data_IF_979542908981
#
_entry.id   IF_979542908981
#
_cell.length_a   1.000
_cell.length_b   1.000
_cell.length_c   1.000
_cell.angle_alpha   90.00
_cell.angle_beta   90.00
_cell.angle_gamma   90.00
#
_symmetry.space_group_name_H-M   'P 1'
#
loop_
_entity.id
_entity.type
_entity.pdbx_description
1 polymer ?
#
# COMPACT_ATOMS: atom_id res chain seq x y z
N UNK A 1 30.75 23.08 -14.62
CA UNK A 1 30.51 22.88 -15.49
C UNK A 1 29.15 21.08 -15.58
N UNK A 2 29.10 20.65 -14.53
CA UNK A 2 27.96 19.67 -14.58
C UNK A 2 26.58 19.84 -14.47
N UNK A 3 26.18 21.15 -14.26
CA UNK A 3 24.75 21.39 -14.29
C UNK A 3 24.27 21.78 -16.15
N UNK A 4 24.94 22.10 -16.90
CA UNK A 4 24.76 22.30 -17.85
C UNK A 4 24.58 20.89 -18.92
N UNK A 5 25.51 19.89 -18.70
CA UNK A 5 25.55 18.36 -18.98
C UNK A 5 23.77 17.80 -18.73
N UNK A 6 23.43 17.78 -17.82
CA UNK A 6 21.96 17.57 -17.20
C UNK A 6 20.60 17.85 -18.09
N UNK A 7 20.92 19.42 -18.43
CA UNK A 7 19.68 20.17 -18.96
C UNK A 7 20.17 19.94 -20.42
N UNK A 8 21.11 19.51 -21.13
CA UNK A 8 21.25 19.08 -22.44
C UNK A 8 20.72 17.71 -22.56
N UNK A 9 21.08 17.15 -21.59
CA UNK A 9 20.54 15.71 -21.57
C UNK A 9 18.75 15.57 -21.78
N UNK A 10 18.05 16.21 -21.01
CA UNK A 10 17.00 16.25 -20.95
C UNK A 10 16.15 16.92 -22.16
N UNK A 11 16.84 17.99 -22.86
CA UNK A 11 16.21 18.70 -24.10
C UNK A 11 16.28 17.84 -25.41
N UNK A 12 17.84 16.49 -25.30
CA UNK A 12 17.95 15.43 -26.28
C UNK A 12 16.94 14.29 -26.11
N UNK A 13 16.21 14.22 -24.77
CA UNK A 13 15.63 13.46 -24.74
C UNK A 13 13.90 13.61 -24.98
N UNK A 14 13.57 15.07 -24.60
CA UNK A 14 12.34 15.60 -25.32
C UNK A 14 12.03 16.35 -26.62
N UNK A 15 13.46 15.91 -27.28
CA UNK A 15 13.27 16.40 -28.92
C UNK A 15 13.39 14.90 -29.92
N UNK A 16 13.82 14.32 -28.87
CA UNK A 16 13.53 12.36 -29.61
C UNK A 16 12.02 12.04 -29.58
N UNK A 17 11.65 11.99 -28.30
CA UNK A 17 9.99 12.00 -28.26
C UNK A 17 8.97 13.01 -29.25
N UNK A 18 9.39 14.47 -29.71
CA UNK A 18 8.34 15.00 -30.05
C UNK A 18 8.91 15.06 -31.71
N UNK A 19 10.18 14.49 -31.98
CA UNK A 19 10.52 14.14 -34.02
C UNK A 19 9.62 12.33 -34.03
N UNK A 20 9.31 11.95 -32.74
CA UNK A 20 8.14 10.40 -34.10
C UNK A 20 7.19 10.90 -33.86
N UNK A 21 6.69 12.02 -33.35
CA UNK A 21 5.17 12.24 -33.57
C UNK A 21 5.16 13.34 -34.70
N UNK A 22 6.46 14.10 -35.20
CA UNK A 22 6.45 15.03 -36.40
C UNK A 22 6.96 14.59 -37.31
N UNK A 23 7.44 13.28 -37.84
CA UNK A 23 6.61 12.63 -39.04
C UNK A 23 5.65 12.74 -39.92
N UNK A 24 5.30 13.79 -41.23
CA UNK A 24 4.00 13.65 -41.41
C UNK A 24 3.94 12.25 -42.20
N UNK A 25 3.38 11.69 -42.25
CA UNK A 25 2.75 10.42 -42.21
C UNK A 25 2.37 10.87 -44.12
N UNK A 26 2.80 10.97 -44.84
CA UNK A 26 2.83 11.15 -46.47
C UNK A 26 1.82 10.11 -46.57
N UNK A 27 0.22 10.14 -46.48
CA UNK A 27 -1.06 9.32 -47.26
C UNK A 27 -1.02 8.98 -48.45
N UNK A 28 -0.38 8.94 -49.35
CA UNK A 28 -0.52 8.47 -50.77
C UNK A 28 0.39 7.96 -51.61
N UNK A 29 1.11 6.78 -51.57
CA UNK A 29 1.18 5.98 -53.02
C UNK A 29 0.62 4.36 -52.26
N UNK A 30 0.71 3.79 -51.29
CA UNK A 30 -0.08 2.47 -51.46
C UNK A 30 -0.87 2.25 -49.81
N UNK A 31 -2.34 1.93 -50.39
CA UNK A 31 -3.02 1.47 -48.58
C UNK A 31 -2.29 0.67 -47.69
N UNK A 32 -1.23 -0.42 -48.46
CA UNK A 32 -0.57 -1.56 -48.21
C UNK A 32 0.41 -0.78 -47.83
N UNK A 33 1.07 0.01 -48.17
CA UNK A 33 2.18 0.62 -47.42
C UNK A 33 2.05 0.89 -46.11
N UNK A 34 1.09 1.92 -46.02
CA UNK A 34 0.33 2.02 -44.83
C UNK A 34 -0.49 1.27 -43.63
N UNK A 35 -0.75 0.22 -43.99
CA UNK A 35 -1.03 -0.48 -42.92
C UNK A 35 0.10 -1.32 -42.49
N UNK A 36 1.33 -1.14 -43.49
CA UNK A 36 2.85 -1.86 -43.00
C UNK A 36 3.58 -0.93 -42.33
N UNK A 37 3.33 0.00 -42.59
CA UNK A 37 4.12 0.97 -41.70
C UNK A 37 3.30 1.45 -40.14
N UNK A 38 1.91 1.50 -40.29
CA UNK A 38 1.54 1.11 -39.24
C UNK A 38 1.44 0.21 -38.24
N UNK A 39 1.70 -1.20 -39.03
CA UNK A 39 2.05 -2.25 -37.99
C UNK A 39 3.36 -2.35 -37.31
N UNK A 40 3.95 -1.79 -38.35
CA UNK A 40 5.33 -2.07 -37.65
C UNK A 40 5.61 -0.93 -36.91
N UNK A 41 5.07 0.30 -36.79
CA UNK A 41 5.07 1.31 -35.68
C UNK A 41 4.47 0.58 -34.45
N UNK A 42 3.53 -0.06 -34.10
CA UNK A 42 2.75 -1.03 -33.37
C UNK A 42 3.71 -1.96 -32.83
N UNK A 43 4.46 -3.39 -33.70
CA UNK A 43 5.21 -3.83 -33.17
C UNK A 43 6.80 -2.99 -32.55
N UNK A 44 7.27 -1.79 -32.95
CA UNK A 44 8.26 -0.97 -32.00
C UNK A 44 7.51 -0.50 -30.89
N UNK A 45 6.60 -0.29 -30.91
CA UNK A 45 5.65 0.22 -29.61
C UNK A 45 5.64 -0.82 -28.51
N UNK A 46 5.37 -2.16 -28.85
CA UNK A 46 5.07 -3.49 -28.19
C UNK A 46 6.40 -3.89 -27.89
N UNK A 47 7.55 -3.81 -28.73
CA UNK A 47 8.85 -4.34 -28.58
C UNK A 47 9.47 -3.42 -27.60
N UNK A 48 9.62 -1.54 -27.88
CA UNK A 48 10.25 -1.15 -26.43
C UNK A 48 9.19 -1.07 -25.32
N UNK A 49 8.30 -1.03 -25.00
CA UNK A 49 7.23 -1.61 -23.83
C UNK A 49 7.71 -2.83 -23.32
N UNK A 50 8.09 -4.26 -24.30
CA UNK A 50 8.71 -5.19 -23.42
C UNK A 50 9.99 -4.89 -23.05
N UNK A 51 10.63 -3.84 -23.69
CA UNK A 51 12.24 -3.57 -23.07
C UNK A 51 12.09 -2.83 -21.82
N UNK A 52 10.65 -1.97 -21.51
CA UNK A 52 11.20 -1.56 -20.41
C UNK A 52 10.97 -2.07 -19.18
N UNK A 53 10.06 -2.61 -18.90
CA UNK A 53 9.31 -3.68 -17.65
C UNK A 53 10.62 -4.69 -17.83
N UNK A 54 11.02 -5.40 -18.97
CA UNK A 54 11.99 -5.95 -18.48
C UNK A 54 13.59 -5.85 -17.73
N UNK A 55 13.94 -4.16 -18.24
CA UNK A 55 15.01 -3.58 -17.45
C UNK A 55 14.11 -3.30 -16.42
N UNK A 56 13.06 -3.25 -15.87
CA UNK A 56 12.92 -2.94 -14.24
C UNK A 56 12.67 -4.05 -13.31
N UNK A 57 12.35 -5.01 -14.08
CA UNK A 57 12.39 -6.88 -13.32
C UNK A 57 14.12 -7.19 -13.15
N UNK A 58 14.62 -6.63 -14.12
CA UNK A 58 15.97 -7.16 -14.23
C UNK A 58 16.79 -6.44 -13.31
N UNK A 59 16.37 -4.87 -13.18
CA UNK A 59 17.03 -4.19 -11.90
C UNK A 59 16.34 -4.62 -10.35
N UNK A 60 14.93 -5.02 -10.32
CA UNK A 60 14.87 -5.56 -9.29
C UNK A 60 15.71 -6.94 -8.97
N UNK A 61 15.89 -8.04 -9.71
CA UNK A 61 16.46 -9.16 -9.74
C UNK A 61 17.72 -8.93 -8.91
N UNK A 62 18.83 -7.57 -10.01
CA UNK A 62 20.03 -7.32 -9.67
C UNK A 62 20.16 -7.34 -7.65
N UNK A 63 19.03 -6.02 -7.62
CA UNK A 63 18.85 -5.68 -6.41
C UNK A 63 18.49 -6.82 -5.53
N UNK A 64 18.04 -7.53 -5.64
CA UNK A 64 17.59 -9.00 -4.51
C UNK A 64 18.89 -10.00 -4.82
N UNK A 65 19.48 -9.80 -5.58
CA UNK A 65 20.76 -10.58 -5.60
C UNK A 65 21.96 -10.02 -4.87
N UNK A 66 22.06 -8.45 -4.65
CA UNK A 66 23.13 -7.56 -3.91
C UNK A 66 22.13 -7.83 -2.57
N UNK A 67 21.41 -7.61 -2.20
CA UNK A 67 21.06 -8.59 -0.76
C UNK A 67 20.75 -9.25 -0.30
N UNK A 68 20.94 -10.66 -0.92
CA UNK A 68 21.38 -11.74 -0.61
C UNK A 68 22.38 -12.39 -0.59
N UNK A 69 23.94 -11.68 -0.93
CA UNK A 69 24.98 -11.54 -1.11
C UNK A 69 25.30 -12.37 0.29
N UNK A 70 26.28 -13.53 0.13
CA UNK A 70 27.00 -14.03 1.10
C UNK A 70 27.65 -13.20 2.00
N UNK A 71 28.82 -12.64 1.15
CA UNK A 71 29.63 -12.12 1.60
C UNK A 71 29.54 -10.34 1.64
N UNK A 72 29.02 -9.50 1.21
CA UNK A 72 28.37 -8.39 0.79
C UNK A 72 26.65 -7.76 0.71
N UNK A 73 26.28 -8.29 1.46
CA UNK A 73 24.87 -7.97 1.63
C UNK A 73 24.31 -6.23 1.67
N UNK A 74 23.99 -6.08 0.34
CA UNK A 74 23.55 -4.76 -0.14
C UNK A 74 22.08 -4.57 0.65
N UNK A 75 21.49 -3.43 1.44
CA UNK A 75 19.95 -3.46 1.43
C UNK A 75 19.48 -1.78 0.68
N UNK A 76 20.10 -1.22 0.34
CA UNK A 76 19.41 0.01 -0.32
C UNK A 76 19.19 0.09 -1.52
N UNK A 77 19.89 -1.04 -2.78
CA UNK A 77 19.37 -1.42 -4.02
C UNK A 77 18.11 -1.29 -4.06
N UNK A 78 17.23 -2.23 -3.20
CA UNK A 78 16.27 -3.26 -2.85
C UNK A 78 15.31 -2.59 -2.42
N UNK A 79 15.49 -1.60 -1.65
CA UNK A 79 14.49 0.21 -0.57
C UNK A 79 14.71 1.25 -1.88
N UNK A 80 15.52 1.12 -3.02
CA UNK A 80 15.35 2.46 -4.10
C UNK A 80 14.28 1.54 -4.85
N UNK A 81 14.18 0.46 -5.09
CA UNK A 81 13.24 -0.21 -6.10
C UNK A 81 11.39 -0.07 -4.84
N UNK A 82 11.91 -0.54 -3.80
CA UNK A 82 10.33 -0.14 -2.68
C UNK A 82 10.11 1.02 -2.95
N UNK A 83 10.34 2.18 -2.64
CA UNK A 83 10.52 3.58 -2.97
C UNK A 83 9.32 3.76 -3.95
N UNK A 84 10.01 3.45 -4.88
CA UNK A 84 9.49 3.32 -6.59
C UNK A 84 8.01 2.74 -6.67
N UNK A 85 7.61 1.58 -6.59
CA UNK A 85 6.57 0.58 -6.09
C UNK A 85 5.91 1.07 -5.35
N UNK A 86 5.81 2.04 -4.16
CA UNK A 86 4.91 2.47 -3.54
C UNK A 86 4.73 3.77 -4.08
N UNK A 87 4.47 3.90 -5.56
CA UNK A 87 3.95 5.24 -5.60
C UNK A 87 2.74 4.54 -6.61
N UNK A 88 2.89 3.17 -6.84
CA UNK A 88 0.85 2.32 -6.82
C UNK A 88 0.28 2.95 -5.45
N UNK A 89 -0.94 3.56 -6.11
CA UNK A 89 -1.97 3.58 -5.07
C UNK A 89 -2.75 2.66 -4.45
N UNK A 90 -2.90 1.81 -5.42
CA UNK A 90 -3.31 0.39 -4.31
C UNK A 90 -2.99 0.15 -3.86
N UNK A 91 -1.44 -0.61 -4.07
CA UNK A 91 -0.64 -0.72 -2.81
C UNK A 91 -0.30 0.06 -1.78
N UNK A 92 0.29 1.18 -2.04
CA UNK A 92 -0.05 1.89 -0.83
C UNK A 92 -1.38 2.20 0.07
N UNK A 93 -2.39 2.41 -0.08
CA UNK A 93 -3.72 2.19 0.20
C UNK A 93 -3.96 0.86 1.02
N UNK A 94 -3.66 -0.22 0.59
CA UNK A 94 -3.36 -1.49 1.02
C UNK A 94 -2.59 -1.78 2.03
N UNK A 95 -1.51 -1.07 2.40
CA UNK A 95 -0.48 -0.95 3.27
C UNK A 95 -0.98 -0.51 4.29
N UNK A 96 -1.19 1.02 3.87
CA UNK A 96 -1.60 1.95 4.88
C UNK A 96 -2.63 1.52 5.77
N UNK A 97 -4.12 0.60 5.23
CA UNK A 97 -5.15 -0.25 5.73
C UNK A 97 -4.89 -0.82 6.86
N UNK A 98 -3.76 -2.10 6.60
CA UNK A 98 -3.22 -2.71 7.55
C UNK A 98 -2.09 -1.92 8.65
N UNK A 99 -1.69 -0.90 8.25
CA UNK A 99 -0.68 -0.54 8.87
C UNK A 99 -1.83 0.36 10.05
N UNK A 100 -2.75 0.83 9.70
CA UNK A 100 -3.74 1.90 10.60
C UNK A 100 -4.48 1.14 11.53
N UNK A 101 -5.05 -0.11 11.19
CA UNK A 101 -5.61 -1.16 11.90
C UNK A 101 -5.04 -1.90 13.23
N UNK A 102 -3.33 -1.80 13.03
CA UNK A 102 -2.53 -2.15 13.81
C UNK A 102 -1.97 -1.05 15.09
N UNK A 103 -1.80 0.69 14.25
CA UNK A 103 -1.03 1.47 15.04
C UNK A 103 -2.38 2.11 15.82
N UNK A 104 -3.45 2.18 15.22
CA UNK A 104 -4.99 2.62 16.43
C UNK A 104 -5.37 1.76 17.46
N UNK A 105 -4.62 1.02 17.76
CA UNK A 105 -4.68 -0.05 19.04
C UNK A 105 -4.66 0.83 20.25
N UNK A 106 -5.02 0.39 21.42
CA UNK A 106 -5.00 1.11 22.37
C UNK A 106 -3.86 0.47 23.07
N UNK A 107 -2.69 1.19 23.02
CA UNK A 107 -1.48 0.32 24.06
C UNK A 107 -1.37 1.12 25.40
N UNK A 108 -1.43 -0.30 26.27
CA UNK A 108 -1.04 0.43 28.00
C UNK A 108 0.05 -0.26 28.62
N UNK A 109 0.49 0.23 29.43
CA UNK A 109 1.27 -0.11 30.55
C UNK A 109 0.51 -1.26 31.58
N UNK A 110 0.98 -1.83 31.81
CA UNK A 110 0.30 -3.16 32.25
C UNK A 110 1.51 -3.84 33.93
N UNK A 111 1.35 -3.62 34.82
CA UNK A 111 2.47 -4.05 36.01
C UNK A 111 1.41 -4.97 36.60
N UNK A 112 1.65 -6.43 36.92
CA UNK A 112 1.34 -7.89 37.04
C UNK A 112 0.15 -8.17 36.49
N UNK A 113 -0.41 -7.57 35.29
CA UNK A 113 -1.43 -7.74 34.52
C UNK A 113 -2.57 -6.89 34.95
N UNK A 114 -2.32 -6.15 35.96
CA UNK A 114 -2.70 -4.73 35.83
C UNK A 114 -2.55 -3.09 35.65
N UNK A 115 -3.62 -2.85 34.49
CA UNK A 115 -3.79 -1.32 34.01
C UNK A 115 -2.82 -0.46 34.79
N UNK A 116 -1.74 0.14 34.51
CA UNK A 116 -1.07 1.81 35.59
C UNK A 116 -1.36 2.91 34.17
N UNK A 117 -2.51 3.72 35.02
CA UNK A 117 -3.29 4.59 34.42
C UNK A 117 -2.20 5.97 34.58
N UNK A 118 -1.07 5.65 35.23
CA UNK A 118 0.14 6.80 35.50
C UNK A 118 1.05 6.70 34.01
N UNK A 119 1.69 5.80 34.18
CA UNK A 119 2.23 5.08 32.94
C UNK A 119 2.21 5.46 31.52
N UNK A 120 0.38 4.20 32.03
CA UNK A 120 -0.12 4.46 30.05
C UNK A 120 -0.48 5.95 29.60
N UNK A 121 -1.13 7.04 30.77
CA UNK A 121 -1.44 8.38 30.34
C UNK A 121 0.37 8.68 29.82
N UNK A 122 1.04 8.62 30.38
CA UNK A 122 2.47 9.55 29.99
C UNK A 122 3.16 9.21 28.52
N UNK A 123 3.00 7.19 28.06
CA UNK A 123 2.98 7.52 27.05
C UNK A 123 2.55 7.76 25.49
N UNK A 124 0.84 7.34 26.27
CA UNK A 124 0.05 7.43 25.51
C UNK A 124 0.18 9.18 24.23
N UNK A 125 0.26 10.53 25.55
CA UNK A 125 0.41 11.57 25.28
C UNK A 125 1.94 12.01 24.11
N UNK A 126 3.03 10.81 23.83
CA UNK A 126 4.16 11.13 23.50
C UNK A 126 4.00 11.04 22.02
N UNK A 127 4.13 11.47 20.71
CA UNK A 127 4.11 11.39 19.71
C UNK A 127 5.16 10.59 19.32
N UNK A 128 6.22 10.44 19.66
CA UNK A 128 7.95 9.71 19.61
C UNK A 128 7.21 8.30 19.88
N UNK A 129 5.69 7.83 20.92
CA UNK A 129 5.79 6.66 20.66
C UNK A 129 5.03 6.15 19.40
N UNK A 130 4.04 6.90 19.44
CA UNK A 130 3.26 6.63 17.87
C UNK A 130 4.14 6.91 16.97
N UNK A 131 4.98 7.22 16.37
CA UNK A 131 6.47 7.08 15.64
C UNK A 131 7.07 5.70 15.37
N UNK A 132 7.32 5.31 16.76
CA UNK A 132 8.34 4.05 17.25
C UNK A 132 7.12 3.23 16.50
N UNK A 133 5.82 2.74 16.87
CA UNK A 133 4.99 2.24 16.08
C UNK A 133 4.90 2.13 15.15
N UNK A 134 4.39 3.02 14.50
CA UNK A 134 4.46 3.17 12.69
C UNK A 134 5.62 2.68 11.98
N UNK A 135 6.88 3.09 12.70
CA UNK A 135 8.14 2.93 11.99
C UNK A 135 8.19 1.50 11.94
N UNK A 136 7.87 0.64 13.36
CA UNK A 136 8.35 -0.62 13.52
C UNK A 136 7.17 -1.83 12.40
N UNK A 137 5.64 -1.00 12.78
CA UNK A 137 4.96 -1.63 11.75
C UNK A 137 5.44 -1.93 10.29
N UNK A 138 6.36 -0.58 9.95
CA UNK A 138 6.58 -0.58 8.50
C UNK A 138 7.80 -1.83 8.09
N UNK A 139 8.21 -2.61 9.18
CA UNK A 139 9.45 -3.35 9.04
C UNK A 139 8.69 -4.84 8.50
N UNK A 140 7.24 -4.63 8.39
CA UNK A 140 6.43 -6.10 7.98
C UNK A 140 6.76 -6.04 5.94
N UNK A 141 6.77 -4.70 5.48
CA UNK A 141 6.79 -4.61 4.55
C UNK A 141 8.23 -4.01 3.78
N UNK A 142 8.88 -3.87 4.60
CA UNK A 142 10.43 -3.41 4.18
C UNK A 142 11.55 -4.38 4.81
N UNK A 143 11.09 -5.40 5.24
CA UNK A 143 11.57 -6.46 6.18
C UNK A 143 12.15 -5.88 7.40
N UNK A 144 12.66 -4.69 7.73
CA UNK A 144 13.42 -4.50 8.83
C UNK A 144 13.06 -2.78 8.63
N UNK A 145 13.09 -2.01 10.28
CA UNK A 145 13.02 -1.03 10.37
C UNK A 145 14.17 -0.68 11.70
N UNK A 146 15.00 0.44 11.16
CA UNK A 146 16.02 0.46 12.31
C UNK A 146 15.68 2.02 12.83
N UNK A 147 14.99 2.07 14.31
CA UNK A 147 14.62 3.36 14.45
C UNK A 147 15.31 3.95 15.85
N UNK A 148 15.99 5.31 15.24
CA UNK A 148 16.54 5.65 16.49
C UNK A 148 16.31 6.57 17.52
N UNK A 149 16.85 6.60 18.93
CA UNK A 149 16.14 7.65 19.38
C UNK A 149 16.88 8.62 19.96
N UNK A 150 17.06 9.45 18.80
CA UNK A 150 17.30 10.52 18.32
C UNK A 150 17.80 11.58 19.79
N UNK A 151 16.88 12.01 20.17
CA UNK A 151 16.81 12.84 21.15
C UNK A 151 16.38 12.48 22.72
N UNK A 152 17.79 11.75 23.29
CA UNK A 152 17.16 11.42 24.40
C UNK A 152 18.18 12.65 25.73
N UNK A 153 16.92 13.44 26.10
CA UNK A 153 17.24 14.39 27.42
C UNK A 153 16.86 13.99 28.72
N UNK A 154 17.92 14.19 29.70
CA UNK A 154 17.59 14.33 31.10
C UNK A 154 16.63 12.89 31.43
N UNK A 155 16.81 11.69 30.78
CA UNK A 155 16.22 10.06 31.02
C UNK A 155 15.23 10.14 30.04
N UNK A 156 14.39 11.16 29.07
CA UNK A 156 13.42 11.33 28.51
C UNK A 156 13.73 10.92 26.94
N UNK A 157 12.96 10.57 26.63
CA UNK A 157 13.00 10.67 24.84
C UNK A 157 12.44 11.58 24.23
N UNK A 158 12.73 12.12 23.76
CA UNK A 158 12.22 13.46 23.14
C UNK A 158 11.38 13.80 21.32
N UNK A 159 12.62 12.97 20.77
CA UNK A 159 12.44 12.38 19.03
C UNK A 159 12.81 11.34 18.79
N UNK A 160 11.98 10.24 17.55
CA UNK A 160 12.77 9.60 17.38
C UNK A 160 12.83 9.38 15.79
N UNK A 161 13.72 8.98 14.94
CA UNK A 161 13.91 9.19 13.83
C UNK A 161 14.12 7.56 13.23
N UNK A 162 13.81 7.20 12.17
CA UNK A 162 14.01 5.91 11.02
C UNK A 162 15.42 6.56 10.39
N UNK A 163 16.12 5.49 10.69
CA UNK A 163 17.62 5.15 10.03
C UNK A 163 16.92 4.48 8.51
N UNK A 164 18.09 5.00 7.65
CA UNK A 164 17.46 5.03 6.00
C UNK A 164 18.13 3.17 6.32
N UNK A 165 16.90 2.28 5.65
CA UNK A 165 16.85 1.11 5.48
C UNK A 165 18.22 0.47 4.97
N UNK A 166 18.60 1.41 4.16
CA UNK A 166 19.78 1.14 3.15
C UNK A 166 21.34 0.29 3.51
N UNK A 167 21.17 1.35 5.05
CA UNK A 167 22.35 1.31 5.47
C UNK A 167 22.70 0.55 6.67
N UNK A 168 21.46 -0.70 6.98
CA UNK A 168 21.51 -1.66 7.87
C UNK A 168 21.15 -2.87 7.14
N UNK A 169 22.54 -3.62 7.60
CA UNK A 169 22.19 -5.14 7.45
C UNK A 169 21.72 -6.27 8.62
N UNK A 170 20.28 -5.98 8.60
CA UNK A 170 19.57 -6.97 9.94
C UNK A 170 20.38 -8.42 9.97
N UNK A 171 21.03 -9.48 9.42
CA UNK A 171 21.63 -10.51 9.33
C UNK A 171 22.81 -10.47 9.88
N UNK A 172 23.65 -9.09 10.09
CA UNK A 172 25.00 -9.53 10.34
C UNK A 172 24.96 -8.39 11.53
N UNK A 173 24.14 -7.43 11.76
CA UNK A 173 23.75 -6.63 13.16
C UNK A 173 24.50 -6.09 12.65
N UNK A 174 24.67 -4.94 11.51
CA UNK A 174 25.75 -3.87 11.13
C UNK A 174 25.05 -2.66 10.56
N UNK A 175 24.94 -1.51 11.41
CA UNK A 175 24.99 -0.18 10.55
C UNK A 175 26.06 0.44 9.75
N UNK A 176 26.05 0.30 8.53
CA UNK A 176 27.02 0.99 7.32
C UNK A 176 26.92 2.49 7.66
N UNK A 177 28.50 2.83 7.73
CA UNK A 177 28.80 4.27 7.49
C UNK A 177 28.01 5.00 6.14
N UNK A 178 27.95 3.84 5.21
CA UNK A 178 27.82 4.69 3.67
C UNK A 178 27.33 3.51 2.88
N UNK A 179 26.62 3.22 1.70
CA UNK A 179 25.95 2.21 1.11
C UNK A 179 27.06 1.54 0.75
N UNK A 180 28.52 2.14 0.22
CA UNK A 180 29.36 1.61 -0.29
C UNK A 180 30.30 0.77 0.77
N UNK A 181 30.33 0.95 2.03
CA UNK A 181 30.99 0.79 3.24
C UNK A 181 30.81 -0.79 3.39
N UNK A 182 31.74 -1.38 3.94
CA UNK A 182 32.07 -3.34 4.27
C UNK A 182 32.07 -3.25 5.79
N UNK A 183 32.06 -2.26 6.43
CA UNK A 183 32.19 -2.40 7.85
C UNK A 183 31.20 -1.02 9.16
N UNK A 184 30.74 -0.93 9.57
CA UNK A 184 29.73 -0.12 10.47
C UNK A 184 29.73 -0.30 11.99
N UNK A 185 28.80 -0.10 12.54
CA UNK A 185 28.63 0.20 13.57
C UNK A 185 28.24 -1.24 13.88
N UNK A 186 28.36 -2.35 15.06
CA UNK A 186 27.82 -3.27 15.25
C UNK A 186 26.64 -2.60 16.06
N UNK A 187 25.06 -3.29 15.99
CA UNK A 187 23.51 -2.81 16.21
C UNK A 187 23.83 -3.45 17.93
N UNK A 188 24.30 -4.43 18.41
CA UNK A 188 24.50 -4.45 19.81
C UNK A 188 25.36 -4.26 20.61
N UNK A 189 25.96 -3.14 20.12
CA UNK A 189 27.13 -2.28 20.95
C UNK A 189 26.00 -0.94 21.20
N UNK A 190 24.65 -0.74 20.35
CA UNK A 190 23.83 1.07 20.50
C UNK A 190 22.53 0.08 20.81
N UNK A 191 21.97 -1.14 21.33
CA UNK A 191 20.66 -1.33 21.15
C UNK A 191 20.10 -0.69 22.18
N UNK A 192 20.31 0.19 23.02
CA UNK A 192 19.67 1.26 23.78
C UNK A 192 19.59 2.54 23.39
N UNK A 193 19.92 2.65 21.86
CA UNK A 193 19.55 3.98 21.60
C UNK A 193 19.23 3.60 19.91
N UNK A 194 19.27 2.13 19.21
CA UNK A 194 19.46 2.08 18.32
C UNK A 194 18.40 0.84 18.66
N UNK A 195 16.48 0.62 17.45
CA UNK A 195 16.04 -0.37 17.92
C UNK A 195 16.04 -1.21 16.29
N UNK A 196 15.75 -2.58 16.08
CA UNK A 196 15.62 -3.29 15.28
C UNK A 196 14.64 -3.73 14.81
N UNK A 197 13.19 -3.51 14.12
CA UNK A 197 11.78 -3.72 14.64
C UNK A 197 12.02 -4.92 12.80
N UNK A 198 11.72 -5.89 13.33
CA UNK A 198 11.79 -7.36 11.89
C UNK A 198 10.51 -7.96 12.17
N UNK A 199 9.64 -7.71 11.72
CA UNK A 199 8.43 -8.20 12.02
C UNK A 199 7.73 -9.42 10.48
N UNK A 200 8.83 -9.61 9.63
CA UNK A 200 8.97 -10.50 8.34
C UNK A 200 9.91 -10.81 8.44
N UNK A 201 10.39 -11.79 7.94
CA UNK A 201 11.58 -12.78 7.21
C UNK A 201 11.88 -12.01 6.06
N UNK A 202 13.20 -11.96 5.64
CA UNK A 202 14.02 -11.22 4.94
C UNK A 202 13.60 -9.84 4.27
N UNK A 203 13.61 -9.68 2.89
CA UNK A 203 13.31 -8.55 2.57
C UNK A 203 11.89 -7.90 2.38
N UNK A 204 10.87 -8.35 3.58
CA UNK A 204 9.55 -8.12 3.90
C UNK A 204 8.58 -8.11 2.65
N UNK A 205 7.35 -7.91 2.55
CA UNK A 205 6.35 -7.99 1.40
C UNK A 205 6.71 -7.25 0.42
N UNK A 206 7.20 -6.24 0.34
CA UNK A 206 7.58 -5.05 -0.85
C UNK A 206 8.38 -6.09 -1.74
N UNK A 207 9.16 -6.69 -1.44
CA UNK A 207 9.80 -8.07 -2.44
C UNK A 207 8.85 -8.96 -3.21
N UNK A 208 7.70 -9.28 -2.47
CA UNK A 208 7.29 -9.91 -3.41
C UNK A 208 6.22 -9.26 -4.29
N UNK A 209 5.70 -7.75 -3.87
CA UNK A 209 4.75 -6.79 -4.38
C UNK A 209 5.57 -6.09 -5.69
N UNK A 210 6.60 -6.10 -5.52
CA UNK A 210 7.13 -5.24 -6.80
C UNK A 210 7.36 -5.55 -8.31
N UNK A 211 6.85 -7.16 -8.27
CA UNK A 211 7.11 -7.47 -9.38
C UNK A 211 5.90 -7.16 -10.19
N UNK A 212 4.21 -7.64 -9.29
CA UNK A 212 3.37 -7.16 -9.70
C UNK A 212 2.31 -5.35 -10.06
N UNK A 213 3.59 -4.61 -9.19
CA UNK A 213 3.28 -3.05 -9.24
C UNK A 213 4.05 -3.03 -10.64
N UNK A 214 5.55 -3.50 -10.95
CA UNK A 214 5.87 -3.12 -11.89
C UNK A 214 5.04 -3.17 -13.30
N UNK A 215 4.84 -5.09 -13.53
CA UNK A 215 3.77 -5.37 -14.40
C UNK A 215 2.06 -4.35 -14.55
N UNK A 216 1.75 -3.82 -13.49
CA UNK A 216 0.79 -3.12 -13.41
C UNK A 216 1.02 -1.43 -14.24
N UNK A 217 2.09 -1.43 -13.56
CA UNK A 217 2.51 0.44 -14.36
C UNK A 217 2.49 0.04 -15.59
N UNK A 218 3.18 -0.75 -16.20
CA UNK A 218 3.29 -1.09 -17.69
C UNK A 218 2.21 -1.32 -18.08
N UNK A 219 1.18 -1.96 -17.36
CA UNK A 219 -0.32 -2.26 -18.62
C UNK A 219 -1.08 -1.11 -18.51
N UNK A 220 -0.85 -0.03 -17.34
CA UNK A 220 -1.58 1.38 -17.70
C UNK A 220 -0.88 2.06 -19.05
N UNK A 221 0.38 1.68 -19.17
CA UNK A 221 0.75 3.23 -20.03
C UNK A 221 0.96 2.22 -21.27
N UNK A 222 0.91 0.85 -21.51
CA UNK A 222 0.22 0.31 -22.86
C UNK A 222 -1.38 0.84 -22.92
N UNK A 223 -1.93 0.82 -22.01
CA UNK A 223 -3.30 1.25 -22.15
C UNK A 223 -3.53 2.60 -22.92
N UNK A 224 -2.57 3.65 -21.94
CA UNK A 224 -2.78 5.18 -22.71
C UNK A 224 -2.32 4.92 -24.17
N UNK A 225 -0.95 4.18 -24.22
CA UNK A 225 -0.47 4.12 -26.03
C UNK A 225 -1.62 3.27 -26.85
N UNK A 226 -2.63 2.83 -26.69
CA UNK A 226 -3.62 1.94 -27.28
C UNK A 226 -4.49 2.79 -27.56
N UNK A 227 -4.79 4.20 -26.49
CA UNK A 227 -6.06 4.70 -26.58
C UNK A 227 -5.58 6.18 -27.62
N UNK A 228 -3.81 6.32 -27.47
CA UNK A 228 -3.77 7.49 -27.94
C UNK A 228 -3.89 7.47 -29.78
N UNK A 229 -3.39 5.84 -29.70
CA UNK A 229 -3.26 5.01 -30.96
C UNK A 229 -4.89 4.39 -31.81
N UNK A 230 -5.74 4.53 -31.39
CA UNK A 230 -7.08 3.59 -31.20
C UNK A 230 -8.33 4.16 -30.93
N UNK A 231 -8.45 5.42 -30.15
CA UNK A 231 -9.37 6.24 -29.46
C UNK A 231 -9.54 7.03 -30.48
N UNK A 232 -9.11 7.43 -31.89
CA UNK A 232 -9.51 8.30 -32.80
C UNK A 232 -9.48 7.61 -34.32
N UNK A 233 -11.13 7.78 -34.42
CA UNK A 233 -11.37 6.91 -35.90
C UNK A 233 -10.36 6.86 -36.69
N UNK A 234 -9.99 5.98 -37.25
CA UNK A 234 -9.40 6.34 -38.90
C UNK A 234 -9.87 6.65 -40.07
N UNK A 235 -9.96 8.19 -40.47
CA UNK A 235 -10.74 8.14 -41.46
C UNK A 235 -9.85 8.39 -42.66
N UNK A 236 -10.89 7.46 -43.56
CA UNK A 236 -10.01 7.19 -45.45
C UNK A 236 -10.56 7.98 -46.01
N UNK A 237 -10.37 8.73 -46.96
CA UNK A 237 -10.98 8.94 -47.94
C UNK A 237 -10.61 8.36 -49.05
N UNK A 238 -11.17 8.12 -50.32
CA UNK A 238 -10.67 7.72 -51.49
C UNK A 238 -11.42 8.54 -52.66
N UNK A 239 -10.33 9.06 -52.99
CA UNK A 239 -10.40 9.82 -54.37
C UNK A 239 -10.70 9.53 -55.40
N UNK A 240 -11.19 9.92 -56.76
CA UNK A 240 -10.97 9.65 -57.90
C UNK A 240 -9.96 10.43 -58.81
N UNK A 241 -9.58 11.25 -58.49
CA UNK A 241 -8.38 12.46 -58.66
C UNK A 241 -7.01 11.74 -58.16
N UNK A 242 -5.71 11.96 -59.21
CA UNK A 242 -4.69 11.83 -59.27
C UNK A 242 -3.54 13.07 -58.92
N UNK A 243 -4.32 13.98 -59.26
CA UNK A 243 -4.10 14.76 -58.47
C UNK A 243 -3.00 15.34 -57.19
N UNK A 244 -1.95 15.48 -56.99
CA UNK A 244 -1.71 15.69 -55.49
C UNK A 244 -2.22 16.91 -55.07
N UNK A 245 -2.71 18.34 -55.46
CA UNK A 245 -3.31 19.12 -55.46
C UNK A 245 -4.47 18.71 -54.46
N UNK A 246 -5.14 18.27 -55.00
CA UNK A 246 -6.45 17.61 -54.26
C UNK A 246 -6.55 16.25 -53.18
N UNK A 247 -5.61 15.62 -53.40
CA UNK A 247 -4.91 15.09 -52.25
C UNK A 247 -4.80 15.79 -50.90
N UNK A 248 -3.40 16.59 -50.98
CA UNK A 248 -3.41 17.42 -50.28
C UNK A 248 -4.56 18.49 -49.15
N UNK A 249 -5.81 18.66 -50.60
CA UNK A 249 -6.72 19.45 -50.22
C UNK A 249 -7.69 18.22 -49.52
N UNK A 250 -8.10 17.02 -49.56
CA UNK A 250 -9.05 16.32 -48.81
C UNK A 250 -8.14 15.99 -47.39
N UNK A 251 -6.58 15.49 -47.60
CA UNK A 251 -5.96 15.08 -46.56
C UNK A 251 -5.80 16.49 -44.93
N UNK A 252 -6.22 17.90 -45.80
CA UNK A 252 -5.99 18.60 -44.93
C UNK A 252 -8.03 18.98 -44.19
N UNK A 253 -8.87 18.56 -44.70
CA UNK A 253 -9.91 18.28 -44.48
C UNK A 253 -10.35 17.55 -43.65
N UNK A 254 -9.41 16.37 -43.63
CA UNK A 254 -9.61 15.19 -42.75
C UNK A 254 -9.02 15.75 -41.59
N UNK A 255 -7.84 16.28 -41.76
CA UNK A 255 -7.16 16.77 -40.44
C UNK A 255 -8.09 17.94 -39.59
N UNK A 256 -8.40 18.94 -40.45
CA UNK A 256 -9.81 19.76 -39.99
C UNK A 256 -11.29 19.30 -39.02
N UNK A 257 -11.49 17.96 -39.42
CA UNK A 257 -12.42 17.46 -39.49
C UNK A 257 -12.53 16.95 -37.78
N UNK A 258 -11.16 17.16 -36.94
CA UNK A 258 -10.82 16.56 -35.87
C UNK A 258 -12.11 16.60 -34.73
N UNK A 259 -12.87 17.15 -34.48
CA UNK A 259 -14.00 17.90 -33.25
C UNK A 259 -15.46 18.12 -34.56
N UNK A 260 -15.42 18.36 -35.67
CA UNK A 260 -16.28 18.27 -36.40
C UNK A 260 -16.97 17.07 -36.60
N UNK A 261 -18.16 17.19 -36.50
CA UNK A 261 -19.14 15.89 -36.62
C UNK A 261 -19.44 16.27 -38.29
N UNK A 262 -19.45 16.87 -39.17
CA UNK A 262 -19.67 16.99 -40.64
C UNK A 262 -18.48 17.48 -41.53
N UNK A 263 -18.14 16.95 -42.42
CA UNK A 263 -17.58 17.51 -43.61
C UNK A 263 -18.38 17.59 -45.07
N UNK A 264 -17.82 18.44 -46.27
CA UNK A 264 -18.36 18.71 -47.22
C UNK A 264 -17.02 18.22 -48.35
N UNK A 265 -17.46 17.04 -49.23
CA UNK A 265 -16.29 17.15 -50.08
C UNK A 265 -16.36 16.74 -51.65
N UNK A 266 -15.62 16.89 -52.36
CA UNK A 266 -16.15 17.15 -53.65
C UNK A 266 -16.71 16.13 -53.73
N UNK A 267 -17.39 15.85 -55.16
CA UNK A 267 -18.13 14.63 -56.11
C UNK A 267 -17.12 13.83 -56.18
N UNK A 268 -17.69 13.07 -55.89
CA UNK A 268 -16.20 11.66 -56.29
C UNK A 268 -15.32 11.37 -55.27
N UNK A 269 -15.53 12.15 -54.28
CA UNK A 269 -14.51 11.43 -52.38
C UNK A 269 -15.86 10.44 -51.71
N UNK A 270 -15.16 9.47 -51.38
CA UNK A 270 -15.93 8.36 -50.51
C UNK A 270 -15.00 8.14 -49.30
N UNK A 271 -15.91 9.18 -48.35
CA UNK A 271 -15.00 9.27 -46.89
C UNK A 271 -15.65 7.65 -46.42
N UNK A 272 -14.78 6.89 -45.69
CA UNK A 272 -14.99 5.57 -44.92
C UNK A 272 -14.47 5.84 -43.48
N UNK A 273 -15.43 5.99 -42.72
CA UNK A 273 -14.84 6.15 -40.95
C UNK A 273 -15.00 4.77 -39.75
N UNK A 274 -13.74 4.22 -40.23
CA UNK A 274 -13.47 2.80 -39.97
C UNK A 274 -13.68 2.91 -38.59
N UNK A 275 -15.01 2.40 -37.71
CA UNK A 275 -15.08 2.44 -36.15
C UNK A 275 -13.85 1.44 -36.02
N UNK A 276 -13.44 1.67 -35.37
CA UNK A 276 -12.42 0.16 -34.35
C UNK A 276 -13.93 -0.78 -33.85
N UNK A 277 -14.09 -2.01 -34.66
CA UNK A 277 -14.82 -2.95 -34.01
C UNK A 277 -14.49 -3.78 -33.03
N UNK A 278 -13.19 -3.48 -32.46
CA UNK A 278 -12.64 -3.71 -30.89
C UNK A 278 -12.83 -3.40 -30.36
N UNK A 279 -14.28 -2.55 -29.59
CA UNK A 279 -14.75 -1.75 -28.53
C UNK A 279 -14.03 -2.78 -27.12
N UNK A 280 -13.96 -4.47 -27.05
CA UNK A 280 -13.37 -5.01 -25.77
C UNK A 280 -12.23 -4.67 -25.99
N UNK A 281 -11.27 -4.60 -26.92
CA UNK A 281 -9.86 -4.53 -26.55
C UNK A 281 -9.52 -3.86 -25.48
N UNK A 282 -9.83 -2.60 -24.62
CA UNK A 282 -10.36 -2.42 -23.32
C UNK A 282 -9.81 -3.04 -22.45
N UNK A 283 -10.94 -4.16 -22.33
CA UNK A 283 -10.95 -5.26 -21.32
C UNK A 283 -9.62 -6.07 -20.66
N UNK A 284 -8.82 -6.17 -21.71
CA UNK A 284 -7.93 -6.78 -21.56
C UNK A 284 -7.01 -5.78 -20.49
N UNK A 285 -6.98 -5.04 -21.17
CA UNK A 285 -5.88 -4.10 -19.69
C UNK A 285 -6.38 -3.84 -18.61
N UNK A 286 -8.02 -3.59 -18.82
CA UNK A 286 -8.32 -3.25 -17.33
C UNK A 286 -8.40 -4.70 -16.08
N UNK A 287 -8.85 -5.91 -17.35
CA UNK A 287 -9.07 -7.60 -16.64
C UNK A 287 -7.39 -7.40 -15.71
N UNK A 288 -6.55 -7.38 -16.64
CA UNK A 288 -5.04 -7.29 -16.10
C UNK A 288 -4.75 -6.62 -15.07
N UNK A 289 -5.33 -5.29 -15.51
CA UNK A 289 -4.85 -4.36 -13.81
C UNK A 289 -5.73 -5.09 -12.61
N UNK A 290 -6.89 -5.14 -12.89
CA UNK A 290 -7.70 -5.62 -11.71
C UNK A 290 -7.45 -6.81 -11.11
N UNK A 291 -6.85 -7.94 -12.23
CA UNK A 291 -5.60 -8.92 -11.23
C UNK A 291 -4.80 -9.23 -10.53
N UNK A 292 -4.37 -7.87 -11.02
CA UNK A 292 -2.45 -7.37 -10.02
C UNK A 292 -3.28 -6.93 -9.03
N UNK A 293 -4.29 -6.19 -8.98
CA UNK A 293 -4.54 -5.41 -7.86
C UNK A 293 -5.32 -6.07 -6.34
N UNK A 294 -5.99 -7.35 -7.44
CA UNK A 294 -6.22 -8.60 -6.44
C UNK A 294 -5.08 -9.52 -5.70
N UNK A 295 -4.14 -9.36 -7.00
CA UNK A 295 -2.63 -10.38 -6.32
C UNK A 295 -2.27 -9.36 -5.11
N UNK A 296 -1.94 -8.01 -4.84
CA UNK A 296 -1.41 -7.33 -4.51
C UNK A 296 -2.30 -7.08 -2.95
N UNK A 297 -3.57 -7.56 -2.93
CA UNK A 297 -4.32 -7.80 -2.03
C UNK A 297 -4.84 -8.38 -1.08
N UNK A 298 -4.27 -9.79 -1.75
CA UNK A 298 -4.58 -11.03 -1.24
C UNK A 298 -2.93 -10.88 -0.70
N UNK A 299 -1.59 -10.08 -1.36
CA UNK A 299 -0.56 -10.66 -0.22
C UNK A 299 -0.16 -9.45 0.74
N UNK A 300 -1.29 -8.77 0.83
CA UNK A 300 -1.13 -7.61 1.98
C UNK A 300 -2.41 -7.67 2.82
N UNK A 301 -3.64 -8.10 2.57
CA UNK A 301 -4.31 -8.00 3.51
C UNK A 301 -4.66 -9.36 3.24
N UNK A 302 -4.54 -10.36 2.61
CA UNK A 302 -4.85 -12.23 2.94
C UNK A 302 -6.49 -12.12 2.26
N UNK A 303 -6.80 -11.10 1.48
CA UNK A 303 -8.24 -10.93 1.35
C UNK A 303 -7.92 -9.91 -0.21
N UNK A 304 -9.70 -10.08 -0.66
CA UNK A 304 -9.18 -9.24 -1.78
C UNK A 304 -10.95 -8.50 -1.75
N UNK A 305 -11.61 -8.36 -0.77
CA UNK A 305 -13.02 -8.12 -1.39
C UNK A 305 -13.56 -6.79 -0.21
N UNK A 306 -12.15 -5.97 0.12
CA UNK A 306 -12.54 -4.82 1.01
C UNK A 306 -12.55 -3.67 0.46
N UNK A 307 -12.20 -3.74 -1.16
CA UNK A 307 -12.14 -2.52 -2.03
C UNK A 307 -12.91 -2.47 -2.76
N UNK A 308 -13.60 -3.17 -3.46
CA UNK A 308 -14.22 -3.43 -4.79
C UNK A 308 -15.50 -3.63 -4.89
N UNK A 309 -16.06 -4.36 -4.21
CA UNK A 309 -17.55 -4.35 -4.26
C UNK A 309 -18.13 -5.11 -3.25
N UNK A 310 -19.59 -4.64 -3.37
CA UNK A 310 -20.43 -5.09 -2.55
C UNK A 310 -21.38 -6.34 -2.48
N UNK A 311 -20.28 -6.95 -1.77
CA UNK A 311 -20.15 -8.81 -1.20
C UNK A 311 -21.62 -9.10 -0.63
N UNK A 312 -22.44 -10.01 -0.05
CA UNK A 312 -23.25 -10.71 0.93
C UNK A 312 -22.59 -9.97 2.29
N UNK A 313 -23.46 -9.39 3.38
CA UNK A 313 -22.96 -9.87 4.62
C UNK A 313 -22.21 -10.69 5.13
N UNK A 314 -22.72 -12.03 4.67
CA UNK A 314 -22.05 -12.89 5.17
C UNK A 314 -20.86 -13.38 4.89
N UNK A 315 -20.25 -12.85 3.45
CA UNK A 315 -19.02 -12.79 3.10
C UNK A 315 -18.37 -11.72 3.52
N UNK A 316 -18.77 -10.24 3.47
CA UNK A 316 -17.87 -9.68 3.97
C UNK A 316 -17.41 -9.85 5.56
N UNK A 317 -18.03 -10.38 6.67
CA UNK A 317 -17.89 -11.29 7.87
C UNK A 317 -16.68 -11.59 7.99
N UNK A 318 -16.74 -12.97 6.58
CA UNK A 318 -15.57 -13.83 6.59
C UNK A 318 -14.30 -13.20 6.22
N UNK A 319 -14.11 -12.18 5.29
CA UNK A 319 -13.50 -11.50 4.72
C UNK A 319 -12.31 -10.83 5.74
N UNK A 320 -13.38 -10.37 6.56
CA UNK A 320 -13.01 -8.83 7.86
C UNK A 320 -12.36 -10.00 8.89
N UNK A 321 -12.85 -11.24 9.16
CA UNK A 321 -12.45 -12.41 10.19
C UNK A 321 -10.81 -12.66 9.81
N UNK A 322 -10.64 -12.77 8.26
CA UNK A 322 -9.30 -13.39 8.19
C UNK A 322 -8.31 -12.35 8.04
N UNK A 323 -8.68 -10.83 7.74
CA UNK A 323 -7.96 -9.29 8.50
C UNK A 323 -7.63 -9.17 9.55
N UNK A 324 -8.40 -9.35 10.89
CA UNK A 324 -8.31 -9.33 12.12
C UNK A 324 -7.51 -10.82 12.46
N UNK A 325 -7.40 -11.25 12.00
CA UNK A 325 -6.22 -12.76 12.32
C UNK A 325 -5.00 -12.23 12.30
N UNK A 326 -4.91 -11.30 10.69
CA UNK A 326 -3.25 -11.08 10.43
C UNK A 326 -3.51 -9.92 11.12
N UNK A 327 -3.82 -8.64 11.56
CA UNK A 327 -3.86 -8.45 12.49
C UNK A 327 -3.19 -8.50 13.50
N UNK A 328 -3.78 -9.41 14.33
CA UNK A 328 -3.75 -9.68 15.57
C UNK A 328 -2.51 -10.65 15.49
N UNK A 329 -1.65 -11.28 14.24
CA UNK A 329 -0.35 -11.86 14.22
C UNK A 329 0.10 -10.75 14.31
N UNK A 330 0.22 -9.15 13.78
CA UNK A 330 1.20 -8.39 13.28
C UNK A 330 1.17 -7.58 15.53
N UNK A 331 0.16 -7.28 15.81
CA UNK A 331 -0.02 -6.90 17.28
C UNK A 331 0.65 -8.10 18.06
N UNK A 332 0.86 -8.85 17.93
CA UNK A 332 1.66 -9.92 18.46
C UNK A 332 3.43 -9.81 18.26
N UNK A 333 3.50 -9.22 17.80
CA UNK A 333 4.95 -9.14 17.03
C UNK A 333 5.11 -7.83 17.47
N UNK A 334 4.45 -6.71 17.31
CA UNK A 334 4.89 -5.80 17.82
C UNK A 334 4.40 -5.32 19.70
N UNK A 335 4.27 -6.21 20.14
CA UNK A 335 4.25 -6.35 21.71
C UNK A 335 5.44 -6.98 21.60
N UNK A 336 5.57 -8.20 21.52
CA UNK A 336 7.12 -8.64 21.54
C UNK A 336 8.23 -7.77 21.30
N UNK A 337 8.08 -6.62 19.81
CA UNK A 337 9.63 -5.66 19.80
C UNK A 337 9.13 -4.48 21.06
N UNK A 338 7.84 -3.78 21.21
CA UNK A 338 7.59 -3.11 22.40
C UNK A 338 8.16 -3.76 23.60
N UNK A 339 8.22 -4.68 24.34
CA UNK A 339 8.41 -5.58 25.76
C UNK A 339 9.71 -5.64 25.55
N UNK A 340 10.66 -6.32 24.21
CA UNK A 340 11.99 -6.87 24.00
C UNK A 340 12.75 -5.90 23.82
N UNK A 341 12.52 -4.83 23.36
CA UNK A 341 13.57 -3.94 22.75
C UNK A 341 13.32 -2.30 23.55
N UNK A 342 11.61 -1.83 22.95
CA UNK A 342 11.62 -0.56 23.62
C UNK A 342 11.64 -0.51 25.33
N UNK A 343 10.66 -1.28 26.10
CA UNK A 343 11.17 -0.93 27.52
C UNK A 343 12.26 -1.59 28.06
N UNK A 344 12.96 -2.52 27.18
CA UNK A 344 14.77 -2.03 28.16
C UNK A 344 15.40 -1.06 27.64
N UNK A 345 15.25 -0.62 26.34
CA UNK A 345 16.09 0.69 26.40
C UNK A 345 15.30 2.06 27.11
N UNK A 346 14.06 2.20 27.03
CA UNK A 346 13.65 3.11 27.95
C UNK A 346 14.10 3.18 29.95
N UNK A 347 14.45 1.71 29.87
CA UNK A 347 14.93 1.29 31.51
C UNK A 347 16.54 1.94 31.53
N UNK A 348 17.26 1.79 30.44
CA UNK A 348 18.34 1.97 29.94
C UNK A 348 18.94 3.31 29.92
N UNK A 349 17.92 4.15 29.54
CA UNK A 349 18.10 5.69 29.47
C UNK A 349 17.12 6.66 30.95
N UNK A 350 16.86 5.84 31.96
CA UNK A 350 16.55 6.50 32.71
C UNK A 350 14.86 6.56 33.24
N UNK A 351 14.26 5.61 32.44
CA UNK A 351 12.97 5.55 32.68
C UNK A 351 11.99 4.65 34.03
N UNK A 352 11.17 5.34 34.91
CA UNK A 352 11.17 4.66 36.50
C UNK A 352 10.28 3.94 35.71
N UNK A 353 10.74 2.34 35.19
CA UNK A 353 9.57 1.33 34.72
C UNK A 353 10.21 0.36 35.30
N UNK A 354 8.87 -0.27 36.23
CA UNK A 354 9.21 -1.19 36.97
C UNK A 354 9.82 -2.91 36.18
N UNK A 355 10.61 -3.67 36.59
CA UNK A 355 10.78 -4.59 35.39
C UNK A 355 9.79 -5.99 35.25
N UNK A 356 8.58 -6.06 36.46
CA UNK A 356 7.91 -6.78 35.75
C UNK A 356 6.54 -5.93 35.27
N UNK A 357 6.73 -4.63 34.32
CA UNK A 357 5.90 -3.91 33.61
C UNK A 357 5.91 -4.46 32.05
N UNK A 358 5.09 -4.56 31.60
CA UNK A 358 4.94 -5.12 30.42
C UNK A 358 3.73 -3.93 29.19
N UNK A 359 4.25 -3.89 28.44
CA UNK A 359 3.28 -2.78 27.56
C UNK A 359 2.05 -4.23 26.69
N UNK A 360 0.71 -4.15 27.24
CA UNK A 360 -0.28 -4.68 26.05
C UNK A 360 -1.49 -4.13 25.63
N UNK A 361 -2.04 -4.28 24.45
CA UNK A 361 -3.48 -3.68 23.77
C UNK A 361 -4.54 -3.47 25.00
N UNK A 362 -4.95 -2.46 25.21
CA UNK A 362 -6.59 -2.85 25.87
C UNK A 362 -7.44 -3.34 25.22
N UNK A 363 -7.87 -4.45 25.53
CA UNK A 363 -9.28 -5.20 24.80
C UNK A 363 -10.64 -4.48 25.01
N UNK A 364 -10.55 -3.94 24.43
CA UNK A 364 -11.88 -2.82 23.72
C UNK A 364 -13.19 -4.52 23.46
N UNK A 365 -14.30 -4.51 24.06
CA UNK A 365 -15.14 -5.41 24.01
C UNK A 365 -15.48 -4.60 22.94
N UNK A 366 -16.19 -5.01 21.89
CA UNK A 366 -17.43 -4.58 21.14
C UNK A 366 -18.27 -4.98 22.06
N UNK A 367 -19.12 -3.50 22.24
CA UNK A 367 -20.16 -3.12 23.23
C UNK A 367 -21.55 -3.89 23.06
N UNK A 368 -21.81 -4.38 21.50
CA UNK A 368 -22.77 -4.88 20.82
C UNK A 368 -22.57 -6.56 21.23
N UNK A 369 -21.44 -6.73 21.51
CA UNK A 369 -20.79 -8.07 21.71
C UNK A 369 -21.33 -8.54 23.29
N UNK A 370 -20.60 -7.58 23.82
CA UNK A 370 -20.19 -7.62 25.63
C UNK A 370 -22.31 -7.31 26.14
N UNK A 371 -23.20 -6.80 25.41
CA UNK A 371 -24.32 -6.39 26.13
C UNK A 371 -24.99 -8.08 25.89
N UNK A 372 -24.99 -8.37 24.43
CA UNK A 372 -25.52 -9.90 24.46
C UNK A 372 -24.66 -11.15 24.92
N UNK A 373 -23.51 -10.92 25.98
CA UNK A 373 -22.88 -11.92 26.82
C UNK A 373 -23.43 -11.18 28.28
N UNK A 374 -23.38 -10.34 28.34
CA UNK A 374 -24.16 -9.93 29.64
C UNK A 374 -25.68 -10.35 30.18
N UNK A 375 -26.28 -9.66 29.07
CA UNK A 375 -27.82 -10.84 28.98
C UNK A 375 -27.55 -11.90 29.23
N UNK A 376 -26.50 -12.90 28.64
CA UNK A 376 -27.15 -14.39 28.23
C UNK A 376 -26.66 -14.78 29.91
N UNK A 377 -26.15 -14.04 31.04
CA UNK A 377 -25.17 -14.22 32.36
C UNK A 377 -26.55 -13.70 32.99
N UNK A 378 -27.21 -12.43 32.95
CA UNK A 378 -28.05 -12.26 33.59
C UNK A 378 -29.68 -13.24 33.38
N UNK A 379 -29.64 -13.35 32.30
CA UNK A 379 -30.54 -14.75 32.23
C UNK A 379 -30.12 -15.83 32.92
N UNK A 380 -29.26 -16.14 33.11
CA UNK A 380 -28.55 -17.36 34.19
C UNK A 380 -28.62 -17.14 35.82
N UNK A 381 -29.50 -15.90 35.80
CA UNK A 381 -29.62 -15.35 37.24
C UNK A 381 -27.71 -14.56 37.96
N UNK A 382 -26.97 -14.10 37.03
CA UNK A 382 -25.69 -14.13 37.07
C UNK A 382 -26.17 -12.48 37.39
N UNK A 383 -25.18 -11.64 38.64
CA UNK A 383 -25.59 -10.25 39.11
C UNK A 383 -24.65 -9.62 38.67
N UNK A 384 -24.70 -8.57 37.76
CA UNK A 384 -23.58 -7.52 37.23
C UNK A 384 -23.31 -6.55 38.34
N UNK A 385 -22.27 -6.25 38.66
CA UNK A 385 -21.90 -4.97 39.65
C UNK A 385 -22.08 -3.37 38.88
N UNK A 386 -22.47 -2.83 39.72
CA UNK A 386 -22.67 -1.42 39.36
C UNK A 386 -21.35 -0.97 38.38
N UNK A 387 -20.22 -0.65 39.34
CA UNK A 387 -19.04 -0.54 38.62
C UNK A 387 -18.56 -1.38 37.43
N UNK A 388 -18.87 -2.93 37.20
CA UNK A 388 -18.76 -3.31 36.41
C UNK A 388 -19.65 -2.50 34.56
N UNK A 389 -20.65 -2.43 35.25
CA UNK A 389 -21.43 -1.73 34.22
C UNK A 389 -20.85 -0.29 33.70
N UNK A 390 -20.69 0.69 35.09
CA UNK A 390 -20.59 1.89 34.59
C UNK A 390 -18.63 1.77 33.31
N UNK A 391 -17.72 0.90 33.95
CA UNK A 391 -16.83 0.42 33.34
C UNK A 391 -17.03 0.24 32.22
N UNK A 392 -17.85 -0.66 31.71
CA UNK A 392 -17.77 -1.16 30.42
C UNK A 392 -18.80 -0.88 29.50
N UNK A 393 -19.79 -0.03 30.19
CA UNK A 393 -20.57 1.10 28.93
C UNK A 393 -20.55 2.44 29.21
N UNK A 394 -19.75 2.64 30.31
CA UNK A 394 -19.02 4.55 30.10
C UNK A 394 -20.55 5.25 30.44
N UNK A 395 -21.25 4.20 31.36
CA UNK A 395 -22.49 5.39 31.88
C UNK A 395 -22.37 5.25 32.98
N UNK A 396 -23.17 6.70 33.64
CA UNK A 396 -23.35 6.64 35.77
C UNK A 396 -24.69 5.98 35.61
N UNK A 397 -24.87 5.68 36.61
CA UNK A 397 -25.63 4.62 37.31
C UNK A 397 -26.23 5.31 38.24
N UNK A 398 -26.69 6.21 38.85
CA UNK A 398 -28.12 6.55 39.90
C UNK A 398 -27.86 5.60 41.09
N UNK A 399 -28.76 4.59 40.97
CA UNK A 399 -28.96 3.50 41.55
C UNK A 399 -29.13 2.11 41.31
N UNK A 400 -29.10 1.51 41.77
CA UNK A 400 -29.62 -0.49 41.35
C UNK A 400 -30.83 -0.20 41.43
N UNK A 401 -31.64 -1.16 40.80
CA UNK A 401 -33.01 -1.51 40.56
C UNK A 401 -32.46 -2.00 41.90
N UNK A 402 -33.67 -1.96 43.01
CA UNK A 402 -34.23 -3.10 44.00
C UNK A 402 -34.63 -3.88 43.45
N UNK A 403 -34.28 -5.71 43.65
CA UNK A 403 -34.99 -6.77 42.91
C UNK A 403 -35.90 -6.81 43.00
N UNK A 404 -37.16 -6.76 42.37
CA UNK A 404 -38.42 -7.00 42.16
C UNK A 404 -38.58 -8.37 41.25
N UNK A 405 -37.78 -9.40 41.90
CA UNK A 405 -38.20 -10.92 41.36
C UNK A 405 -38.40 -11.47 42.49
N UNK A 406 -39.72 -11.12 43.12
CA UNK A 406 -40.29 -11.59 44.23
C UNK A 406 -41.18 -12.46 43.28
N UNK A 407 -40.78 -13.95 42.83
CA UNK A 407 -41.93 -14.81 42.49
C UNK A 407 -43.37 -14.92 43.83
N UNK A 408 -44.07 -14.37 43.65
CA UNK A 408 -45.83 -14.73 44.50
C UNK A 408 -45.90 -16.20 44.55
N UNK A 409 -45.65 -16.72 45.56
CA UNK A 409 -46.16 -18.00 45.50
C UNK A 409 -46.78 -18.65 47.11
N UNK A 410 -47.86 -17.14 47.06
CA UNK A 410 -48.78 -17.80 48.22
C UNK A 410 -49.87 -18.34 48.45
N UNK A 411 -49.28 -19.57 48.44
CA UNK A 411 -50.84 -20.85 48.10
C UNK A 411 -51.87 -20.62 49.71
N UNK A 412 -52.98 -20.07 49.45
CA UNK A 412 -54.01 -20.25 50.39
C UNK A 412 -54.52 -21.64 50.67
N UNK A 413 -54.15 -22.24 52.25
CA UNK A 413 -54.72 -23.01 52.23
C UNK A 413 -55.89 -22.47 53.09
N UNK A 414 -57.19 -22.79 52.44
CA UNK A 414 -58.18 -22.84 53.39
C UNK A 414 -58.61 -23.96 54.12
N UNK A 415 -59.29 -23.94 55.41
CA UNK A 415 -59.71 -24.72 56.21
C UNK A 415 -60.99 -24.63 56.14
N UNK A 416 -61.40 -25.53 56.17
CA UNK A 416 -62.67 -26.00 56.97
C UNK A 416 -63.20 -27.68 56.72
#
# INVERSE_FOLDING_TARGET
MAKQSHKQRIEKSVTLSGNALNKKVHLGKNITQNIQQVTNLMVDIIKRQRRLWRTELNHWHSARYARYSVEYPRTYPLEEVYQDVLLDGHLTGITENRTLRTTNKDYIIAIDEIKDDTLTEYIKDKQWFEDVIEFAHQSIYHGHSPIWLKEVTKGEIKAVELIDRGLVIPEKHVLLKDYDATTGIDLRDVQEVVLVAQFYKHSGLLEKATPYAILKRHSWGSWDEFEELFGIPIRIAKIASQSDSVKEEVAHWLEEMGSASYGVFPIGTEVDIKENSKADAFQVFYRKIEALDKELSKLVLHQTMTTENGSSKAQGTVHENTLEEVVYADEKKMLAFLNNQLLPAMRAIGYSIPDNAKIAVEKTTDPNKQITIDGVLLGRGYILTQDYIERTYGVEIESMPTSTFGGSSEGESKKA
#
